data_IF_671836145883
#
_entry.id   IF_671836145883
#
_cell.length_a   1.000
_cell.length_b   1.000
_cell.length_c   1.000
_cell.angle_alpha   90.00
_cell.angle_beta   90.00
_cell.angle_gamma   90.00
#
_symmetry.space_group_name_H-M   'P 1'
#
loop_
_entity.id
_entity.type
_entity.pdbx_description
1 polymer ?
#
# COMPACT_ATOMS: atom_id res chain seq x y z
N UNK A 1 -0.13 3.90 -10.02
CA UNK A 1 -0.20 5.37 -8.56
C UNK A 1 0.67 6.63 -9.10
N UNK A 2 -0.20 7.83 -8.96
CA UNK A 2 0.35 9.06 -9.00
C UNK A 2 1.74 9.14 -8.58
N UNK A 3 2.85 10.14 -9.60
CA UNK A 3 4.45 10.60 -8.62
C UNK A 3 4.07 11.20 -7.39
N UNK A 4 2.69 11.52 -7.13
CA UNK A 4 2.71 12.19 -5.50
C UNK A 4 2.27 11.86 -4.59
N UNK A 5 1.27 10.41 -4.96
CA UNK A 5 0.15 10.03 -4.19
C UNK A 5 1.93 8.55 -3.06
N UNK A 6 1.75 7.92 -3.79
CA UNK A 6 3.23 7.03 -3.29
C UNK A 6 4.38 8.01 -2.26
N UNK A 7 4.89 8.85 -2.69
CA UNK A 7 5.92 9.36 -1.55
C UNK A 7 5.09 9.90 -0.27
N UNK A 8 3.66 10.88 -0.97
CA UNK A 8 2.83 11.35 0.42
C UNK A 8 2.47 9.85 1.45
N UNK A 9 2.13 8.92 1.27
CA UNK A 9 1.94 7.81 1.82
C UNK A 9 3.03 7.28 2.37
N UNK A 10 3.83 7.46 2.00
CA UNK A 10 5.17 6.54 2.71
C UNK A 10 5.82 7.40 4.14
N UNK A 11 5.73 9.19 3.48
CA UNK A 11 6.04 10.15 4.67
C UNK A 11 4.95 9.63 6.05
N UNK A 12 3.48 9.91 5.07
CA UNK A 12 2.79 9.82 6.18
C UNK A 12 3.09 8.57 7.00
N UNK A 13 3.34 7.50 6.38
CA UNK A 13 3.80 6.15 7.48
C UNK A 13 4.93 6.50 8.16
N UNK A 14 6.28 7.05 7.71
CA UNK A 14 7.83 7.52 8.41
C UNK A 14 6.92 8.37 9.25
N UNK A 15 5.58 9.43 9.55
CA UNK A 15 5.70 9.79 10.82
C UNK A 15 4.05 9.41 11.52
N UNK A 16 4.06 7.99 11.46
CA UNK A 16 3.22 7.17 12.43
C UNK A 16 1.58 7.88 11.82
N UNK A 17 1.38 7.86 10.87
CA UNK A 17 -0.23 8.20 10.93
C UNK A 17 -1.08 6.19 10.41
N UNK A 18 -0.42 5.72 9.93
CA UNK A 18 -0.21 4.37 10.02
C UNK A 18 0.74 3.73 9.87
N UNK A 19 0.67 2.11 9.66
CA UNK A 19 1.81 1.26 10.02
C UNK A 19 1.49 0.80 8.00
N UNK A 20 1.86 0.67 7.04
CA UNK A 20 2.24 -0.25 6.08
C UNK A 20 2.44 -1.92 5.74
N UNK A 21 1.51 -2.27 5.11
CA UNK A 21 1.72 -3.55 4.73
C UNK A 21 1.60 -4.03 3.53
N UNK A 22 2.62 -4.66 2.96
CA UNK A 22 2.50 -5.21 1.90
C UNK A 22 3.14 -7.05 1.78
N UNK A 23 3.13 -7.51 0.63
CA UNK A 23 3.53 -8.86 0.21
C UNK A 23 4.50 -8.32 -0.77
N UNK A 24 5.40 -9.53 -1.01
CA UNK A 24 6.43 -9.95 -1.97
C UNK A 24 5.19 -9.92 -3.56
N UNK A 25 4.30 -10.30 -3.64
CA UNK A 25 3.58 -10.34 -4.91
C UNK A 25 3.11 -8.93 -4.92
N UNK A 26 2.71 -8.24 -3.96
CA UNK A 26 2.01 -6.99 -4.07
C UNK A 26 3.11 -6.06 -4.61
N UNK A 27 4.82 -6.25 -4.15
CA UNK A 27 5.70 -5.46 -4.59
C UNK A 27 6.31 -6.24 -6.22
N UNK A 28 6.20 -6.82 -6.37
CA UNK A 28 6.64 -7.83 -7.74
C UNK A 28 5.41 -7.19 -8.87
N UNK A 29 4.23 -7.01 -8.05
CA UNK A 29 2.68 -6.33 -8.87
C UNK A 29 2.93 -5.15 -9.45
N UNK A 30 3.32 -4.32 -7.95
CA UNK A 30 3.66 -2.77 -8.22
C UNK A 30 4.87 -2.83 -9.03
N UNK A 31 6.26 -3.29 -9.40
CA UNK A 31 6.81 -2.91 -10.08
C UNK A 31 6.88 -3.34 -11.61
N UNK A 32 6.15 -4.34 -11.70
CA UNK A 32 5.95 -4.86 -13.36
C UNK A 32 5.17 -3.86 -13.89
N UNK A 33 3.86 -3.19 -13.04
CA UNK A 33 2.72 -2.66 -13.21
C UNK A 33 3.27 -0.65 -13.60
N UNK A 34 4.09 -0.60 -12.59
CA UNK A 34 5.39 0.62 -12.66
C UNK A 34 5.99 0.86 -14.18
N UNK A 35 7.30 -0.19 -14.45
CA UNK A 35 7.82 -0.37 -15.86
C UNK A 35 6.56 -0.48 -17.01
N UNK A 36 5.49 -0.77 -16.93
CA UNK A 36 4.69 -0.91 -18.15
C UNK A 36 3.62 0.73 -18.32
N UNK A 37 3.73 1.37 -17.27
CA UNK A 37 3.34 2.70 -17.50
C UNK A 37 4.10 3.89 -17.49
N UNK A 38 5.12 3.89 -16.79
CA UNK A 38 6.10 4.82 -17.05
C UNK A 38 7.57 4.34 -17.88
N UNK A 39 8.02 4.90 -18.64
CA UNK A 39 9.35 4.99 -18.97
C UNK A 39 11.07 4.95 -18.05
N UNK A 40 10.72 3.95 -17.02
CA UNK A 40 11.38 3.80 -15.62
C UNK A 40 12.28 2.73 -16.11
N UNK A 41 13.59 2.67 -15.42
CA UNK A 41 14.29 1.11 -15.93
C UNK A 41 13.90 0.53 -14.77
N UNK A 42 14.24 -0.49 -15.06
CA UNK A 42 13.54 -1.70 -14.12
C UNK A 42 14.61 -1.45 -12.60
N UNK A 43 16.12 -1.05 -12.63
CA UNK A 43 17.30 -0.78 -11.86
C UNK A 43 16.52 -0.01 -10.65
N UNK A 44 15.75 1.41 -11.15
CA UNK A 44 15.50 2.07 -10.47
C UNK A 44 13.66 1.72 -9.66
N UNK A 45 13.46 1.35 -10.44
CA UNK A 45 12.05 0.53 -9.62
C UNK A 45 12.24 -0.65 -8.39
N UNK A 46 13.35 -1.22 -9.10
CA UNK A 46 14.23 -2.33 -7.63
C UNK A 46 14.78 -1.67 -6.54
N UNK A 47 15.35 -0.58 -6.69
CA UNK A 47 15.99 0.15 -6.14
C UNK A 47 14.74 1.00 -4.65
N UNK A 48 13.71 1.38 -5.25
CA UNK A 48 12.57 2.14 -4.78
C UNK A 48 11.85 0.72 -4.25
N UNK A 49 12.20 -0.04 -4.52
CA UNK A 49 11.52 -1.42 -3.78
C UNK A 49 12.04 -1.38 -2.61
N UNK A 50 13.17 -1.67 -2.57
CA UNK A 50 15.12 -1.98 -2.02
C UNK A 50 14.70 -0.83 -0.72
N UNK A 51 14.60 0.24 -1.31
CA UNK A 51 14.42 1.27 -0.47
C UNK A 51 13.16 1.55 1.07
N UNK A 52 11.66 1.11 -0.08
CA UNK A 52 10.86 1.01 1.14
C UNK A 52 11.21 -0.19 2.04
N UNK A 53 11.66 -1.25 1.41
CA UNK A 53 12.00 -2.58 2.72
C UNK A 53 12.94 -1.80 3.30
N UNK A 54 13.75 -1.25 3.64
CA UNK A 54 14.82 -0.64 4.58
C UNK A 54 13.89 0.42 5.21
N UNK A 55 13.25 0.82 4.36
CA UNK A 55 12.31 2.30 5.48
C UNK A 55 11.20 1.53 6.73
N UNK A 56 10.91 0.27 5.84
CA UNK A 56 9.35 -0.13 6.76
C UNK A 56 10.25 -1.43 6.62
N UNK A 57 10.72 -2.40 7.64
CA UNK A 57 11.37 -3.33 8.05
C UNK A 57 10.49 -4.24 7.82
N UNK A 58 9.29 -3.66 9.14
CA UNK A 58 8.24 -4.81 9.43
C UNK A 58 7.14 -4.96 8.73
N UNK A 59 6.76 -4.15 7.33
CA UNK A 59 5.43 -4.23 6.61
C UNK A 59 5.27 -5.06 5.74
N UNK A 60 6.70 -5.92 5.09
CA UNK A 60 6.51 -7.33 4.71
C UNK A 60 5.87 -8.39 5.38
N UNK A 61 4.88 -8.50 4.88
CA UNK A 61 4.40 -9.83 5.46
C UNK A 61 4.56 -10.96 5.05
N UNK A 62 5.06 -10.98 3.51
CA UNK A 62 5.95 -12.26 3.05
C UNK A 62 7.16 -12.68 4.40
N UNK A 63 7.69 -11.78 4.95
CA UNK A 63 8.61 -12.04 6.11
C UNK A 63 8.36 -12.80 7.89
N UNK A 64 7.00 -12.23 7.95
CA UNK A 64 6.91 -12.84 9.05
C UNK A 64 6.32 -14.07 9.68
N UNK A 65 6.85 -14.54 10.92
CA UNK A 65 6.67 -15.64 11.50
C UNK A 65 4.99 -16.14 11.50
N UNK A 66 4.74 -16.94 11.05
CA UNK A 66 3.85 -17.47 11.01
C UNK A 66 2.68 -17.23 9.45
N UNK A 67 3.26 -16.72 8.53
CA UNK A 67 3.19 -16.96 7.36
C UNK A 67 1.79 -18.47 6.87
N UNK A 68 1.17 -19.22 7.30
CA UNK A 68 0.67 -20.33 7.10
C UNK A 68 -0.60 -20.12 6.36
N UNK A 69 -0.78 -18.43 5.95
CA UNK A 69 -2.13 -18.80 5.20
C UNK A 69 -1.88 -19.00 3.48
N UNK A 70 -1.97 -20.70 3.71
CA UNK A 70 -2.09 -21.01 2.21
C UNK A 70 -3.27 -19.94 1.64
N UNK A 71 -3.28 -20.46 0.54
CA UNK A 71 -4.25 -20.09 -0.31
C UNK A 71 -5.26 -20.87 -0.08
N UNK A 72 -4.81 -22.03 -0.20
CA UNK A 72 -6.08 -23.38 -0.42
C UNK A 72 -7.43 -23.08 1.23
N UNK A 73 -6.38 -22.37 2.21
CA UNK A 73 -7.52 -21.84 3.53
C UNK A 73 -8.23 -20.95 3.49
N UNK A 74 -8.05 -19.61 2.24
CA UNK A 74 -8.59 -18.53 2.31
C UNK A 74 -9.44 -18.44 1.31
N UNK A 75 -9.02 -19.23 -0.12
CA UNK A 75 -9.70 -19.49 -1.25
C UNK A 75 -11.62 -19.69 -1.13
N UNK A 76 -11.72 -20.62 -0.27
CA UNK A 76 -13.15 -20.62 -0.16
C UNK A 76 -14.46 -19.60 0.79
N UNK A 77 -13.36 -18.48 1.25
CA UNK A 77 -13.83 -17.35 1.52
C UNK A 77 -13.93 -16.13 0.79
N UNK A 78 -13.46 -16.08 -0.14
CA UNK A 78 -13.03 -15.10 -1.16
C UNK A 78 -13.53 -15.38 -3.07
N UNK A 79 -14.87 -15.97 -2.68
CA UNK A 79 -15.76 -15.90 -3.56
C UNK A 79 -16.02 -15.54 -5.03
N UNK A 80 -16.27 -14.37 -4.30
CA UNK A 80 -16.75 -13.03 -5.04
C UNK A 80 -15.63 -11.71 -5.30
N UNK A 81 -14.75 -11.82 -4.72
CA UNK A 81 -13.59 -11.10 -4.83
C UNK A 81 -12.80 -11.18 -6.01
N UNK A 82 -11.87 -10.87 -6.91
CA UNK A 82 -11.29 -10.94 -8.29
C UNK A 82 -10.42 -12.44 -7.21
N UNK A 83 -10.06 -12.65 -7.97
CA UNK A 83 -8.73 -13.95 -8.07
C UNK A 83 -7.34 -13.09 -8.25
N UNK A 84 -7.04 -12.35 -9.03
CA UNK A 84 -5.84 -11.72 -8.92
C UNK A 84 -5.56 -10.95 -8.12
N UNK A 85 -6.44 -10.41 -6.92
CA UNK A 85 -6.43 -9.25 -6.11
C UNK A 85 -6.26 -10.52 -4.60
N UNK A 86 -6.68 -11.51 -4.93
CA UNK A 86 -6.74 -12.16 -3.41
C UNK A 86 -5.40 -12.11 -2.57
N UNK A 87 -4.66 -11.91 -3.40
CA UNK A 87 -3.20 -11.54 -2.27
C UNK A 87 -2.84 -10.66 -1.65
N UNK A 88 -3.40 -9.27 -2.00
CA UNK A 88 -3.54 -8.39 -0.96
C UNK A 88 -4.88 -8.33 -0.22
N UNK A 89 -6.00 -9.58 -0.10
CA UNK A 89 -6.55 -9.61 0.72
C UNK A 89 -6.13 -10.34 1.82
N UNK A 90 -5.35 -11.03 1.38
CA UNK A 90 -4.37 -11.74 2.17
C UNK A 90 -3.09 -11.62 2.86
N UNK A 91 -2.45 -10.17 2.60
CA UNK A 91 -1.57 -9.71 3.42
C UNK A 91 -2.23 -9.05 4.56
N UNK A 92 -3.75 -8.37 4.20
CA UNK A 92 -4.73 -7.99 5.06
C UNK A 92 -5.45 -8.57 6.21
N UNK A 93 -5.42 -9.75 6.14
CA UNK A 93 -5.78 -10.86 6.97
C UNK A 93 -4.57 -11.47 7.79
N UNK A 94 -3.25 -11.41 7.63
CA UNK A 94 -2.32 -11.74 8.43
C UNK A 94 -2.29 -10.82 9.14
N UNK A 95 -2.10 -9.15 8.42
CA UNK A 95 -1.96 -8.31 9.54
C UNK A 95 -2.77 -7.89 10.40
N UNK A 96 -4.36 -8.62 10.26
CA UNK A 96 -5.42 -8.75 10.94
C UNK A 96 -5.22 -9.69 12.28
N UNK A 97 -4.65 -11.08 11.82
CA UNK A 97 -4.24 -11.78 12.94
C UNK A 97 -3.66 -11.62 13.69
N UNK A 98 -2.32 -10.93 12.98
CA UNK A 98 -0.64 -10.54 13.70
C UNK A 98 -1.27 -9.22 14.93
N UNK A 99 -2.47 -8.20 14.74
CA UNK A 99 -2.85 -7.47 15.93
C UNK A 99 -4.55 -7.47 15.70
N UNK A 100 -5.13 -7.99 16.04
CA UNK A 100 -6.45 -8.46 16.20
C UNK A 100 -7.18 -6.76 16.60
N UNK A 101 -6.54 -6.35 17.23
CA UNK A 101 -7.66 -4.73 17.70
C UNK A 101 -7.10 -3.65 16.79
N UNK A 102 -6.46 -3.85 16.11
CA UNK A 102 -5.95 -2.49 14.91
C UNK A 102 -7.07 -2.40 13.63
N UNK A 103 -7.16 -1.38 13.06
CA UNK A 103 -8.09 -1.30 11.74
C UNK A 103 -6.62 -1.73 11.18
N UNK A 104 -7.35 -2.64 10.18
CA UNK A 104 -6.62 -3.26 8.79
C UNK A 104 -7.18 -2.86 7.65
N UNK A 105 -7.08 -1.61 6.67
CA UNK A 105 -7.88 -1.24 5.34
C UNK A 105 -6.35 -1.35 4.03
N UNK A 106 -7.87 -2.27 3.34
CA UNK A 106 -7.56 -2.18 2.15
C UNK A 106 -7.40 -0.40 1.26
N UNK A 107 -6.42 -0.23 0.86
CA UNK A 107 -5.94 1.21 -0.16
C UNK A 107 -6.29 0.69 -1.35
N UNK A 108 -7.22 1.40 -2.31
CA UNK A 108 -7.00 0.63 -3.80
C UNK A 108 -7.97 1.20 -4.47
N UNK A 109 -7.64 2.39 -5.65
CA UNK A 109 -8.68 2.76 -6.82
C UNK A 109 -9.78 1.51 -7.46
N UNK A 110 -9.31 0.28 -7.37
CA UNK A 110 -10.06 -0.66 -8.08
C UNK A 110 -10.78 -1.51 -7.14
N UNK A 111 -12.11 -0.48 -6.49
CA UNK A 111 -12.66 -0.64 -5.69
C UNK A 111 -13.50 -1.69 -6.29
N UNK A 112 -14.07 -2.38 -7.36
CA UNK A 112 -15.10 -3.40 -8.08
C UNK A 112 -14.43 -4.43 -7.83
N UNK A 113 -12.89 -4.91 -7.60
CA UNK A 113 -12.67 -5.93 -7.43
C UNK A 113 -12.58 -6.50 -6.16
N UNK A 114 -12.99 -5.77 -5.49
CA UNK A 114 -12.84 -6.46 -3.49
C UNK A 114 -14.47 -6.66 -3.00
N UNK A 115 -15.09 -7.72 -2.99
CA UNK A 115 -16.54 -7.57 -2.59
C UNK A 115 -16.04 -7.23 -0.84
N UNK A 116 -16.93 -6.13 -0.56
CA UNK A 116 -16.65 -5.81 1.12
C UNK A 116 -17.40 -6.50 1.85
N UNK A 117 -17.95 -7.32 2.04
CA UNK A 117 -18.73 -8.24 2.29
C UNK A 117 -17.41 -9.19 2.97
N UNK A 118 -16.73 -9.87 1.75
CA UNK A 118 -15.86 -10.48 2.33
C UNK A 118 -14.58 -10.09 2.92
N UNK A 119 -14.63 -8.99 2.72
CA UNK A 119 -13.45 -8.76 3.51
C UNK A 119 -13.98 -7.97 5.24
N UNK A 120 -14.86 -7.48 5.42
CA UNK A 120 -15.64 -7.07 6.34
C UNK A 120 -15.75 -8.66 7.51
N UNK A 121 -15.86 -9.66 6.50
CA UNK A 121 -15.94 -11.23 7.42
C UNK A 121 -14.56 -11.40 7.95
N UNK A 122 -13.51 -10.59 7.68
CA UNK A 122 -11.80 -10.98 7.74
C UNK A 122 -11.70 -10.01 8.46
N UNK A 123 -12.40 -9.01 9.37
CA UNK A 123 -11.89 -7.65 9.91
C UNK A 123 -11.48 -6.79 9.07
N UNK A 124 -11.73 -6.69 7.72
CA UNK A 124 -11.13 -6.05 6.62
C UNK A 124 -11.73 -4.46 6.77
N UNK A 125 -11.31 -3.11 6.29
CA UNK A 125 -12.01 -2.23 5.33
C UNK A 125 -11.28 -2.09 4.32
N UNK A 126 -12.09 -1.58 3.57
CA UNK A 126 -12.05 -1.56 1.88
C UNK A 126 -12.03 0.39 1.89
N UNK A 127 -11.26 1.01 1.71
CA UNK A 127 -11.33 2.49 0.67
C UNK A 127 -10.04 3.03 -0.25
N UNK A 128 -11.16 3.98 -1.05
CA UNK A 128 -10.17 4.65 -2.57
C UNK A 128 -8.95 5.97 -1.94
N UNK A 129 -7.95 6.04 -2.20
CA UNK A 129 -7.06 6.74 -1.99
C UNK A 129 -7.57 8.38 -1.84
N UNK A 130 -8.27 8.89 -2.48
CA UNK A 130 -8.94 9.94 -2.77
C UNK A 130 -10.27 10.12 -1.56
N UNK A 131 -10.81 9.23 -1.19
CA UNK A 131 -11.23 8.75 0.35
C UNK A 131 -10.68 9.33 1.57
N UNK A 132 -9.66 8.39 1.43
CA UNK A 132 -8.91 8.00 2.79
C UNK A 132 -8.01 9.65 2.77
N UNK A 133 -7.50 10.11 1.86
CA UNK A 133 -7.34 11.77 1.82
C UNK A 133 -7.97 12.53 2.61
N UNK A 134 -9.16 12.50 1.68
CA UNK A 134 -10.27 13.25 2.30
C UNK A 134 -10.96 13.26 3.57
N UNK A 135 -11.00 11.90 4.38
CA UNK A 135 -10.91 12.02 6.20
C UNK A 135 -9.39 12.40 7.13
N UNK A 136 -8.72 12.38 6.25
CA UNK A 136 -7.56 12.92 6.82
C UNK A 136 -7.21 14.61 6.76
N UNK A 137 -7.79 15.13 6.06
CA UNK A 137 -7.92 16.60 5.37
C UNK A 137 -8.69 17.31 6.08
N UNK A 138 -9.97 16.35 6.80
CA UNK A 138 -10.93 16.69 7.31
C UNK A 138 -10.58 16.47 9.27
N UNK A 139 -9.66 15.87 9.65
CA UNK A 139 -9.37 15.86 10.90
C UNK A 139 -8.32 16.09 11.20
N UNK A 140 -6.99 16.34 9.90
CA UNK A 140 -5.73 17.26 10.50
C UNK A 140 -5.18 17.74 8.96
N UNK A 141 -5.85 19.01 8.66
CA UNK A 141 -5.81 19.59 7.16
C UNK A 141 -4.18 20.34 7.31
N UNK A 142 -3.90 20.69 8.46
CA UNK A 142 -2.68 21.61 8.79
C UNK A 142 -1.49 20.47 8.44
N UNK A 143 -1.44 19.37 9.38
CA UNK A 143 0.13 18.56 9.03
C UNK A 143 -0.45 17.51 7.62
N UNK A 144 -1.43 17.34 7.27
CA UNK A 144 -1.63 16.85 5.61
C UNK A 144 -1.19 17.66 4.95
N UNK A 145 -1.21 19.36 4.85
CA UNK A 145 -0.74 20.35 3.89
C UNK A 145 0.83 20.64 4.05
N UNK A 146 1.24 20.27 5.26
CA UNK A 146 2.59 20.29 6.04
C UNK A 146 3.23 19.30 5.16
N UNK A 147 3.10 17.82 5.10
CA UNK A 147 3.57 17.00 4.52
C UNK A 147 3.57 16.36 3.03
N UNK A 148 2.21 17.18 2.57
CA UNK A 148 2.27 17.37 0.99
C UNK A 148 3.22 18.57 0.33
N UNK A 149 3.13 19.41 1.02
CA UNK A 149 4.05 20.76 0.39
C UNK A 149 5.75 20.10 0.38
N UNK A 150 5.85 19.33 1.80
CA UNK A 150 7.44 18.46 1.99
C UNK A 150 7.49 17.64 1.07
N UNK A 151 7.05 16.81 0.28
CA UNK A 151 6.95 15.74 -0.79
C UNK A 151 6.74 16.52 -1.99
N UNK A 152 6.17 17.49 -1.99
CA UNK A 152 5.99 18.43 -3.52
C UNK A 152 7.59 18.76 -3.96
N UNK A 153 8.26 19.40 -2.61
CA UNK A 153 9.59 20.06 -2.61
C UNK A 153 11.03 19.38 -2.83
N UNK A 154 10.44 17.99 -2.58
CA UNK A 154 11.56 17.01 -2.50
C UNK A 154 11.65 16.63 -3.63
N UNK A 155 10.27 16.45 -4.41
CA UNK A 155 10.20 16.03 -6.11
C UNK A 155 10.35 16.99 -6.74
N UNK A 156 10.34 18.25 -6.58
CA UNK A 156 10.81 19.51 -7.30
C UNK A 156 12.52 19.10 -7.28
N UNK A 157 13.33 19.35 -6.10
CA UNK A 157 14.46 19.30 -6.11
C UNK A 157 14.78 17.84 -6.50
N UNK A 158 14.57 16.54 -7.10
CA UNK A 158 14.62 15.82 -7.49
C UNK A 158 14.92 16.16 -8.99
N UNK A 159 13.69 16.25 -9.38
CA UNK A 159 13.26 16.58 -10.73
C UNK A 159 14.70 17.73 -11.60
N UNK A 160 15.13 18.30 -10.92
CA UNK A 160 15.87 19.47 -10.99
C UNK A 160 17.58 19.26 -11.03
N UNK A 161 17.84 17.86 -10.10
CA UNK A 161 19.08 16.84 -10.28
C UNK A 161 19.36 16.16 -11.76
N UNK A 162 18.49 15.99 -12.47
CA UNK A 162 18.39 15.12 -13.81
C UNK A 162 19.39 15.70 -14.87
N UNK A 163 21.21 15.61 -15.06
CA UNK A 163 21.25 16.07 -16.05
C UNK A 163 20.64 15.95 -17.49
N UNK A 164 20.71 17.10 -18.35
CA UNK A 164 20.13 16.88 -19.60
C UNK A 164 21.29 15.69 -20.58
#
# INVERSE_FOLDING_TARGET
MSGVLRPLLLTLAHNNWFEPVWSDRIGSEWRRNAARIWPIQLETLEQAWQDMQAAFPLANSSTWPNNHLSADTVEPALRHSDHKDWHVIMAGIQAKQLEPERDVTVVTWNIKDFRRSELRQHGLNLIDPDRLLSQWWATQPDELTRHLKEVIESLIRSGRRQPE
#
